data_IF_206084850858
#
_entry.id   IF_206084850858
#
_cell.length_a   1.000
_cell.length_b   1.000
_cell.length_c   1.000
_cell.angle_alpha   90.00
_cell.angle_beta   90.00
_cell.angle_gamma   90.00
#
_symmetry.space_group_name_H-M   'P 1'
#
loop_
_entity.id
_entity.type
_entity.pdbx_description
1 polymer ?
#
# COMPACT_ATOMS: atom_id res chain seq x y z
N UNK A 1 -14.25 -14.08 0.07
CA UNK A 1 -12.98 -13.58 0.61
C UNK A 1 -12.09 -14.46 1.49
N UNK A 2 -11.11 -14.69 0.55
CA UNK A 2 -9.91 -15.68 1.79
C UNK A 2 -8.88 -14.53 1.53
N UNK A 3 -7.86 -14.35 3.16
CA UNK A 3 -6.97 -13.52 3.61
C UNK A 3 -5.80 -14.87 3.48
N UNK A 4 -4.88 -14.38 3.16
CA UNK A 4 -3.57 -15.21 3.75
C UNK A 4 -2.57 -14.10 4.00
N UNK A 5 -1.10 -14.55 4.78
CA UNK A 5 0.19 -13.76 4.34
C UNK A 5 0.62 -13.98 2.97
N UNK A 6 1.67 -12.83 2.78
CA UNK A 6 2.83 -13.58 1.48
C UNK A 6 3.61 -14.54 2.44
N UNK A 7 3.75 -14.91 3.56
CA UNK A 7 4.65 -16.11 4.04
C UNK A 7 4.22 -17.37 3.87
N UNK A 8 2.59 -17.80 4.23
CA UNK A 8 1.93 -18.60 3.71
C UNK A 8 1.63 -18.94 2.26
N UNK A 9 1.73 -17.94 1.79
CA UNK A 9 1.54 -18.66 -0.22
C UNK A 9 3.03 -18.73 -0.58
N UNK A 10 4.01 -18.51 0.65
CA UNK A 10 5.90 -18.44 -0.02
C UNK A 10 6.34 -20.23 0.47
N UNK A 11 5.38 -21.25 1.48
CA UNK A 11 5.67 -21.78 2.48
C UNK A 11 4.47 -22.68 1.75
N UNK A 12 3.89 -22.40 0.85
CA UNK A 12 3.28 -23.36 0.25
C UNK A 12 1.42 -23.80 1.09
N UNK A 13 1.40 -23.11 2.09
CA UNK A 13 0.26 -23.52 3.56
C UNK A 13 -1.16 -23.15 2.73
N UNK A 14 -1.61 -22.87 1.68
CA UNK A 14 -2.49 -21.80 1.07
C UNK A 14 -2.72 -23.14 -0.01
N UNK A 15 -3.63 -24.75 0.32
CA UNK A 15 -3.69 -25.23 -0.99
C UNK A 15 -4.69 -25.44 -1.77
N UNK A 16 -6.03 -23.97 -1.86
CA UNK A 16 -6.61 -24.15 -2.56
C UNK A 16 -6.55 -22.38 -2.56
N UNK A 17 -7.41 -21.76 -4.14
CA UNK A 17 -8.34 -20.66 -3.77
C UNK A 17 -9.17 -20.52 -4.58
N UNK A 18 -9.67 -21.81 -5.16
CA UNK A 18 -11.04 -22.47 -5.90
C UNK A 18 -12.26 -20.91 -5.99
N UNK A 19 -12.08 -20.89 -6.76
CA UNK A 19 -13.64 -19.72 -7.35
C UNK A 19 -13.01 -18.71 -6.98
N UNK A 20 -11.71 -18.35 -6.39
CA UNK A 20 -11.18 -16.69 -6.80
C UNK A 20 -10.68 -16.64 -7.55
N UNK A 21 -10.77 -15.25 -8.46
CA UNK A 21 -10.47 -14.71 -9.72
C UNK A 21 -9.21 -13.85 -9.50
N UNK A 22 -9.53 -12.61 -8.33
CA UNK A 22 -8.92 -12.18 -8.40
C UNK A 22 -8.05 -11.68 -7.19
N UNK A 23 -6.74 -11.07 -6.67
CA UNK A 23 -5.69 -11.01 -5.92
C UNK A 23 -5.89 -9.63 -5.46
N UNK A 24 -5.42 -9.37 -4.68
CA UNK A 24 -5.41 -7.82 -3.49
C UNK A 24 -4.16 -7.87 -2.45
N UNK A 25 -2.92 -7.10 -2.97
CA UNK A 25 -1.71 -7.27 -1.93
C UNK A 25 -1.86 -5.59 -1.61
N UNK A 26 -1.48 -6.02 -0.31
CA UNK A 26 -1.48 -5.19 1.05
C UNK A 26 -0.63 -5.00 2.15
N UNK A 27 -0.58 -3.78 2.85
CA UNK A 27 -0.32 -4.02 4.10
C UNK A 27 -1.03 -3.20 4.99
N UNK A 28 -1.73 -3.43 5.79
CA UNK A 28 -2.89 -2.92 6.59
C UNK A 28 -3.78 -2.49 5.76
N UNK A 29 -3.71 -0.82 5.64
CA UNK A 29 -4.80 -0.19 4.72
C UNK A 29 -4.20 0.31 3.33
N UNK A 30 -2.89 0.39 2.95
CA UNK A 30 -2.64 0.45 2.36
C UNK A 30 -2.25 -0.79 0.95
N UNK A 31 -2.87 -0.63 -0.29
CA UNK A 31 -2.99 -1.61 -1.21
C UNK A 31 -1.86 -1.29 -2.20
N UNK A 32 -1.18 -1.91 -2.43
CA UNK A 32 -0.13 -2.19 -3.27
C UNK A 32 -0.23 -2.61 -4.54
N UNK A 33 -1.16 -3.67 -4.91
CA UNK A 33 -1.49 -4.45 -5.99
C UNK A 33 -2.58 -5.36 -6.22
N UNK A 34 -3.55 -4.92 -7.24
CA UNK A 34 -4.93 -5.78 -7.75
C UNK A 34 -4.30 -6.40 -8.72
N UNK A 35 -4.69 -8.01 -8.80
CA UNK A 35 -4.86 -8.38 -10.22
C UNK A 35 -5.48 -9.55 -10.20
N UNK A 36 -5.62 -10.22 -11.59
CA UNK A 36 -6.52 -11.09 -11.63
C UNK A 36 -5.43 -12.49 -12.40
N UNK A 37 -6.24 -14.04 -12.65
CA UNK A 37 -6.15 -15.07 -12.83
C UNK A 37 -7.34 -15.97 -13.45
N UNK A 38 -7.73 -16.33 -14.46
CA UNK A 38 -9.00 -16.87 -14.98
C UNK A 38 -8.48 -18.17 -14.57
N UNK A 39 -7.22 -19.06 -14.29
CA UNK A 39 -6.65 -20.57 -13.76
C UNK A 39 -6.60 -20.82 -12.40
N UNK A 40 -5.68 -19.96 -11.81
CA UNK A 40 -5.09 -19.99 -10.56
C UNK A 40 -4.41 -18.47 -10.01
N UNK A 41 -5.12 -18.10 -8.92
CA UNK A 41 -4.76 -16.34 -8.49
C UNK A 41 -3.43 -16.97 -7.57
N UNK A 42 -2.82 -18.29 -7.19
CA UNK A 42 -2.29 -18.72 -6.51
C UNK A 42 -0.71 -18.71 -7.06
N UNK A 43 -1.03 -19.35 -8.11
CA UNK A 43 0.30 -19.62 -9.40
C UNK A 43 0.60 -18.21 -9.73
N UNK A 44 -0.58 -17.35 -10.24
CA UNK A 44 -0.32 -16.08 -10.89
C UNK A 44 0.33 -14.81 -9.82
N UNK A 45 -0.18 -15.33 -8.51
CA UNK A 45 1.21 -14.90 -7.42
C UNK A 45 2.27 -15.21 -7.26
N UNK A 46 2.83 -16.48 -7.95
CA UNK A 46 4.24 -17.07 -7.30
C UNK A 46 4.83 -16.56 -8.58
N UNK A 47 4.04 -16.85 -10.27
CA UNK A 47 5.22 -15.88 -11.39
C UNK A 47 5.32 -14.65 -10.94
N UNK A 48 4.63 -13.45 -10.20
CA UNK A 48 4.96 -12.27 -9.76
C UNK A 48 6.49 -12.31 -8.97
N UNK A 49 7.05 -13.73 -7.90
CA UNK A 49 7.69 -13.56 -6.89
C UNK A 49 8.88 -14.25 -7.84
N UNK A 50 8.42 -14.77 -9.10
CA UNK A 50 9.92 -15.39 -9.81
C UNK A 50 10.49 -14.67 -10.59
N UNK A 51 9.23 -14.05 -12.17
CA UNK A 51 9.40 -13.06 -12.40
C UNK A 51 10.33 -11.43 -12.39
N UNK A 52 10.92 -10.75 -12.91
CA UNK A 52 11.24 -9.30 -12.48
C UNK A 52 9.79 -8.55 -13.14
N UNK A 53 8.94 -8.63 -12.22
CA UNK A 53 7.75 -7.73 -11.67
C UNK A 53 7.91 -6.56 -10.93
N UNK A 54 7.02 -5.66 -10.92
CA UNK A 54 7.16 -4.61 -10.12
C UNK A 54 6.59 -5.23 -8.85
N UNK A 55 6.09 -5.73 -8.48
CA UNK A 55 5.55 -6.73 -6.90
C UNK A 55 5.98 -7.51 -6.74
N UNK A 56 7.10 -8.23 -7.16
CA UNK A 56 8.04 -9.62 -6.74
C UNK A 56 9.17 -8.50 -6.55
N UNK A 57 9.62 -7.63 -6.95
CA UNK A 57 10.60 -6.58 -6.86
C UNK A 57 10.17 -5.87 -5.42
N UNK A 58 8.98 -5.03 -5.15
CA UNK A 58 8.68 -4.52 -4.12
C UNK A 58 8.48 -5.63 -2.97
N UNK A 59 8.01 -6.87 -2.85
CA UNK A 59 8.12 -7.83 -2.21
C UNK A 59 9.51 -8.09 -1.39
N UNK A 60 10.36 -8.46 -2.55
CA UNK A 60 12.14 -8.80 -2.57
C UNK A 60 12.51 -7.54 -1.56
N UNK A 61 12.55 -6.10 -1.81
CA UNK A 61 13.16 -5.25 -1.10
C UNK A 61 12.84 -4.48 0.17
N UNK A 62 11.43 -5.50 0.74
CA UNK A 62 10.94 -5.19 1.99
C UNK A 62 10.99 -5.98 2.81
N UNK A 63 11.58 -7.36 2.74
CA UNK A 63 11.97 -8.25 3.32
C UNK A 63 12.47 -7.69 4.98
N UNK A 64 12.56 -8.35 6.10
CA UNK A 64 11.26 -8.97 6.28
C UNK A 64 10.01 -8.64 6.45
N UNK A 65 9.76 -7.74 6.50
CA UNK A 65 8.39 -6.91 6.82
C UNK A 65 7.04 -7.53 6.34
N UNK A 66 7.48 -7.58 4.23
CA UNK A 66 6.62 -8.07 3.25
C UNK A 66 6.26 -9.72 3.73
N UNK A 67 6.53 -10.58 4.85
CA UNK A 67 5.70 -11.76 4.83
C UNK A 67 5.04 -11.56 5.55
N UNK A 68 4.60 -10.30 5.95
CA UNK A 68 3.40 -10.02 7.07
C UNK A 68 2.37 -9.41 6.26
N UNK A 69 2.72 -9.15 4.77
CA UNK A 69 1.49 -8.49 4.27
C UNK A 69 0.67 -9.44 3.66
N UNK A 70 -0.76 -9.07 3.67
CA UNK A 70 -1.70 -9.63 3.67
C UNK A 70 -2.07 -9.77 1.71
N UNK A 71 -2.56 -11.07 1.57
CA UNK A 71 -3.22 -11.55 0.23
C UNK A 71 -4.48 -11.33 0.36
N UNK A 72 -5.26 -10.95 -0.29
CA UNK A 72 -6.90 -10.86 -0.19
C UNK A 72 -7.15 -11.21 -1.79
N UNK A 73 -7.71 -12.87 -1.62
CA UNK A 73 -8.42 -13.76 -2.64
C UNK A 73 -9.70 -13.04 -2.87
N UNK A 74 -10.35 -12.34 -3.44
CA UNK A 74 -11.79 -12.30 -4.39
C UNK A 74 -12.40 -13.29 -5.37
N UNK A 75 -13.64 -13.77 -4.85
CA UNK A 75 -14.54 -14.35 -5.73
C UNK A 75 -15.17 -13.62 -6.11
N UNK A 76 -16.05 -13.47 -7.57
CA UNK A 76 -16.47 -12.23 -8.06
C UNK A 76 -17.74 -12.01 -7.79
N UNK A 77 -18.65 -12.83 -6.83
CA UNK A 77 -19.21 -12.35 -5.43
C UNK A 77 -19.00 -10.93 -4.87
N UNK A 78 -17.71 -11.43 -4.20
CA UNK A 78 -17.15 -10.45 -2.94
C UNK A 78 -16.81 -8.72 -3.85
N UNK A 79 -16.64 -8.52 -5.20
CA UNK A 79 -16.64 -7.75 -5.53
C UNK A 79 -17.74 -6.71 -6.03
N UNK A 80 -19.12 -7.13 -6.37
CA UNK A 80 -20.05 -6.70 -6.44
C UNK A 80 -20.23 -5.54 -6.12
N UNK A 81 -20.21 -4.93 -4.86
CA UNK A 81 -20.07 -3.58 -4.14
C UNK A 81 -19.36 -2.56 -4.99
N UNK A 82 -18.55 -3.01 -5.58
CA UNK A 82 -16.89 -2.30 -5.35
C UNK A 82 -17.93 -1.92 -7.59
N UNK A 83 -17.69 -2.85 -8.10
CA UNK A 83 -18.67 -2.50 -9.58
C UNK A 83 -19.89 -1.24 -9.42
N UNK A 84 -20.68 -2.08 -8.22
CA UNK A 84 -21.72 -0.85 -8.39
C UNK A 84 -21.33 0.47 -7.80
N UNK A 85 -20.64 0.87 -6.73
CA UNK A 85 -20.25 2.49 -7.15
C UNK A 85 -19.81 3.15 -7.93
N UNK A 86 -19.41 2.31 -9.24
CA UNK A 86 -18.89 2.75 -10.26
C UNK A 86 -19.97 3.07 -10.94
N UNK A 87 -21.18 2.57 -11.04
CA UNK A 87 -21.99 2.60 -12.09
C UNK A 87 -23.33 3.33 -11.40
N UNK A 88 -23.40 3.92 -11.53
CA UNK A 88 -25.13 4.98 -11.23
C UNK A 88 -25.99 4.41 -12.88
N UNK A 89 -25.59 4.10 -13.52
CA UNK A 89 -26.57 3.13 -14.42
C UNK A 89 -26.59 2.14 -15.06
N UNK A 90 -25.73 1.48 -14.31
CA UNK A 90 -25.52 -0.23 -14.25
C UNK A 90 -26.43 -1.13 -13.67
N UNK A 91 -28.00 -0.70 -13.23
CA UNK A 91 -28.90 -0.82 -12.77
C UNK A 91 -29.00 -2.34 -13.47
N UNK A 92 -29.24 -2.32 -14.86
CA UNK A 92 -29.44 -3.28 -15.57
C UNK A 92 -28.56 -4.10 -16.18
N UNK A 93 -27.04 -3.74 -16.04
CA UNK A 93 -25.55 -4.82 -16.47
C UNK A 93 -25.25 -5.48 -15.21
N UNK A 94 -25.73 -5.22 -13.95
CA UNK A 94 -25.20 -5.70 -12.83
C UNK A 94 -25.18 -7.33 -13.19
N UNK A 95 -26.50 -8.36 -13.59
CA UNK A 95 -26.64 -9.43 -13.66
C UNK A 95 -25.07 -10.10 -14.29
N UNK A 96 -23.97 -9.48 -15.11
CA UNK A 96 -23.03 -10.26 -15.87
C UNK A 96 -22.24 -9.24 -15.59
N UNK A 97 -21.25 -8.93 -14.62
CA UNK A 97 -20.39 -8.32 -14.60
C UNK A 97 -19.30 -9.32 -14.56
N UNK A 98 -17.75 -9.30 -15.56
CA UNK A 98 -16.74 -10.02 -15.65
C UNK A 98 -16.04 -10.02 -14.36
N UNK A 99 -14.61 -10.18 -14.82
CA UNK A 99 -13.54 -10.79 -14.14
C UNK A 99 -12.67 -9.11 -14.52
N UNK A 100 -12.78 -8.67 -15.26
CA UNK A 100 -12.48 -7.36 -16.21
C UNK A 100 -12.91 -6.01 -15.11
N UNK A 101 -13.82 -6.16 -15.58
CA UNK A 101 -15.24 -5.00 -14.93
C UNK A 101 -14.40 -5.26 -13.26
N UNK A 102 -14.09 -6.38 -12.40
CA UNK A 102 -14.35 -6.18 -10.94
C UNK A 102 -12.99 -5.94 -10.64
N UNK A 103 -11.69 -5.96 -11.31
CA UNK A 103 -10.16 -6.05 -11.10
C UNK A 103 -10.14 -4.14 -11.31
N UNK A 104 -10.54 -3.58 -12.67
CA UNK A 104 -11.03 -2.43 -12.73
C UNK A 104 -11.60 -1.88 -11.46
N UNK A 105 -12.46 -1.94 -11.41
CA UNK A 105 -13.88 -1.48 -10.28
C UNK A 105 -13.09 -1.63 -8.70
N UNK A 106 -12.15 -2.59 -8.46
CA UNK A 106 -11.16 -2.85 -7.71
C UNK A 106 -9.68 -1.39 -7.56
N UNK A 107 -9.26 -1.43 -8.73
CA UNK A 107 -8.51 -0.53 -9.12
C UNK A 107 -8.98 1.13 -8.61
N UNK A 108 -10.01 1.15 -9.23
CA UNK A 108 -10.49 2.54 -8.65
C UNK A 108 -10.86 2.76 -7.68
N UNK A 109 -11.54 2.25 -7.00
CA UNK A 109 -11.83 1.87 -5.64
C UNK A 109 -10.77 2.21 -4.71
N UNK A 110 -9.51 1.18 -4.65
CA UNK A 110 -8.95 1.14 -3.88
C UNK A 110 -7.25 2.06 -4.17
N UNK A 111 -7.18 2.46 -5.19
CA UNK A 111 -6.08 2.69 -5.78
C UNK A 111 -4.58 2.83 -5.69
N UNK A 112 -4.41 0.93 -5.84
CA UNK A 112 -3.74 0.44 -5.74
C UNK A 112 -1.87 1.66 -6.21
N UNK A 113 -1.05 1.68 -5.26
CA UNK A 113 0.51 1.57 -5.43
C UNK A 113 1.05 1.55 -6.74
N UNK A 114 0.58 0.25 -7.43
CA UNK A 114 1.85 -0.12 -8.97
C UNK A 114 0.99 -0.31 -9.83
N UNK A 115 -0.44 -0.47 -9.65
CA UNK A 115 -1.71 -0.80 -10.81
C UNK A 115 -1.38 0.41 -11.48
N UNK A 116 -1.02 0.83 -12.92
CA UNK A 116 -1.16 1.91 -13.82
C UNK A 116 -1.97 2.09 -14.61
N UNK A 117 -2.79 0.48 -15.12
CA UNK A 117 -3.76 0.91 -15.99
C UNK A 117 -4.79 0.92 -15.02
N UNK A 118 -5.77 1.49 -15.65
CA UNK A 118 -7.23 1.77 -14.82
C UNK A 118 -7.18 2.85 -13.85
N UNK A 119 -5.58 3.13 -13.38
CA UNK A 119 -5.87 3.88 -11.93
C UNK A 119 -5.20 5.14 -12.34
N UNK A 120 -6.00 6.25 -12.54
CA UNK A 120 -5.69 7.52 -13.36
C UNK A 120 -4.61 8.46 -11.63
N UNK A 121 -5.05 7.95 -10.68
CA UNK A 121 -4.08 8.38 -9.47
C UNK A 121 -3.81 7.74 -8.16
N UNK A 122 -2.89 6.59 -8.68
CA UNK A 122 -1.93 5.85 -8.20
C UNK A 122 -1.54 6.37 -6.68
N UNK A 123 -2.17 5.39 -5.70
CA UNK A 123 -1.49 5.60 -3.96
C UNK A 123 -0.10 5.79 -4.25
N UNK A 124 1.24 6.76 -3.29
CA UNK A 124 2.16 7.15 -3.92
C UNK A 124 2.83 5.79 -2.72
N UNK A 125 3.56 5.58 -3.09
CA UNK A 125 4.58 4.28 -2.00
C UNK A 125 4.89 5.40 -0.94
N UNK A 126 4.63 5.18 0.35
CA UNK A 126 4.82 5.80 1.56
C UNK A 126 6.25 5.57 1.84
N UNK A 127 7.07 7.13 2.48
CA UNK A 127 8.68 6.69 2.68
C UNK A 127 9.43 5.59 3.30
N UNK A 128 8.40 4.76 4.36
CA UNK A 128 8.96 3.53 5.06
C UNK A 128 8.94 2.56 4.08
N UNK A 129 8.72 2.18 3.41
CA UNK A 129 8.97 1.30 2.61
C UNK A 129 10.00 1.27 1.38
N UNK A 130 10.55 0.29 0.75
CA UNK A 130 11.53 0.57 -0.01
C UNK A 130 11.54 0.23 -1.19
N UNK A 131 12.10 0.34 -2.25
CA UNK A 131 11.42 0.62 -3.55
C UNK A 131 11.36 1.72 -4.50
N UNK A 132 11.43 2.91 -4.46
CA UNK A 132 11.29 4.03 -5.17
C UNK A 132 12.09 3.95 -5.54
N UNK A 133 13.48 4.18 -5.99
CA UNK A 133 14.52 4.07 -6.95
C UNK A 133 14.66 2.60 -7.53
N UNK A 134 14.27 1.78 -7.11
CA UNK A 134 14.44 0.38 -7.91
C UNK A 134 13.15 -0.14 -8.86
N UNK A 135 11.78 0.48 -8.25
CA UNK A 135 10.72 0.58 -9.27
C UNK A 135 10.46 1.65 -9.92
N UNK A 136 11.66 2.58 -9.98
CA UNK A 136 11.31 3.98 -11.02
C UNK A 136 10.21 4.84 -10.44
N UNK A 137 9.51 4.76 -8.89
CA UNK A 137 8.14 5.50 -8.65
C UNK A 137 8.76 6.52 -7.81
N UNK A 138 8.11 7.86 -8.17
CA UNK A 138 8.49 8.89 -7.33
C UNK A 138 8.58 8.72 -5.99
N UNK A 139 9.53 9.39 -5.89
CA UNK A 139 10.14 9.41 -4.06
C UNK A 139 8.89 10.20 -3.38
N UNK A 140 8.91 9.93 -2.51
CA UNK A 140 8.05 10.76 -1.25
C UNK A 140 8.10 12.20 -1.39
N UNK A 141 7.48 13.05 -1.82
CA UNK A 141 7.38 14.21 -1.50
C UNK A 141 7.45 14.61 0.05
N UNK A 142 8.56 14.08 0.97
CA UNK A 142 8.87 14.89 2.23
C UNK A 142 8.04 16.13 1.42
N UNK A 143 7.21 16.70 2.15
CA UNK A 143 6.89 17.82 1.83
C UNK A 143 7.81 19.20 2.56
N UNK A 144 8.82 19.13 2.18
CA UNK A 144 9.91 20.46 2.33
C UNK A 144 8.89 21.35 2.48
N UNK A 145 9.09 21.42 4.16
CA UNK A 145 8.94 22.36 4.85
C UNK A 145 10.00 23.69 4.51
N UNK A 146 8.73 24.76 3.07
CA UNK A 146 9.60 25.54 2.33
C UNK A 146 10.61 26.44 2.92
N UNK A 147 10.21 26.66 4.50
CA UNK A 147 11.88 27.17 5.37
C UNK A 147 12.71 26.20 6.01
N UNK A 148 12.93 25.06 5.92
CA UNK A 148 13.74 23.91 6.66
C UNK A 148 15.08 24.33 6.30
N UNK A 149 15.88 24.96 7.34
CA UNK A 149 17.01 24.88 6.76
C UNK A 149 17.97 23.59 6.94
N UNK A 150 19.49 23.42 6.21
CA UNK A 150 20.09 22.38 6.10
C UNK A 150 20.28 21.35 7.52
N UNK A 151 20.15 22.23 8.73
CA UNK A 151 19.73 21.52 10.16
C UNK A 151 18.72 21.10 10.53
N UNK A 152 17.53 21.60 9.89
CA UNK A 152 16.02 20.94 9.94
C UNK A 152 15.90 19.85 8.96
N UNK A 153 16.58 19.79 7.51
CA UNK A 153 16.43 18.59 7.08
C UNK A 153 17.10 17.33 7.51
N UNK A 154 18.33 17.62 8.04
CA UNK A 154 19.29 16.73 9.00
C UNK A 154 18.62 16.13 10.27
N UNK A 155 17.84 16.49 10.59
CA UNK A 155 16.92 16.56 12.19
C UNK A 155 15.79 15.65 11.39
N UNK A 156 15.04 16.09 10.73
CA UNK A 156 13.81 15.37 9.66
C UNK A 156 14.35 14.05 9.51
N UNK A 157 15.21 13.63 8.94
CA UNK A 157 15.91 12.58 8.45
C UNK A 157 16.17 11.47 9.26
N UNK A 158 16.71 12.13 10.66
CA UNK A 158 16.81 11.16 11.87
C UNK A 158 15.81 11.00 12.69
N UNK A 159 14.54 12.03 12.37
CA UNK A 159 13.41 11.44 12.88
C UNK A 159 12.93 10.09 11.74
N UNK A 160 12.89 10.67 10.62
CA UNK A 160 12.27 9.28 9.96
C UNK A 160 12.75 8.20 10.13
N UNK A 161 14.33 8.16 10.06
CA UNK A 161 15.16 6.57 10.52
C UNK A 161 14.92 6.37 12.11
N UNK A 162 14.24 6.76 13.06
CA UNK A 162 13.89 6.19 14.06
C UNK A 162 12.32 6.07 14.23
N UNK A 163 11.49 5.68 12.84
CA UNK A 163 10.06 5.61 12.70
C UNK A 163 9.23 6.79 12.68
N UNK A 164 9.55 8.04 13.45
CA UNK A 164 8.66 9.43 13.19
C UNK A 164 8.32 9.76 11.69
N UNK A 165 6.83 9.25 11.62
CA UNK A 165 6.16 10.48 10.51
C UNK A 165 5.20 11.62 10.90
N UNK A 166 5.04 12.44 10.14
CA UNK A 166 3.60 13.60 10.49
C UNK A 166 2.48 13.43 9.64
N UNK A 167 1.88 14.03 9.92
CA UNK A 167 0.76 13.95 8.75
C UNK A 167 -0.16 15.14 9.59
N UNK A 168 -1.48 15.98 8.62
CA UNK A 168 -2.04 16.85 8.41
C UNK A 168 -3.00 16.15 9.01
N UNK A 169 -3.88 16.65 10.09
CA UNK A 169 -5.11 16.33 11.28
C UNK A 169 -5.82 17.67 11.93
N UNK A 170 -7.07 17.92 10.43
CA UNK A 170 -7.49 19.23 10.78
C UNK A 170 -6.57 20.52 10.72
N UNK A 171 -5.56 20.37 9.63
CA UNK A 171 -5.17 21.44 9.41
C UNK A 171 -3.65 21.65 10.47
N UNK A 172 -3.69 21.17 11.43
CA UNK A 172 -2.24 20.96 12.14
C UNK A 172 -1.32 19.88 11.93
N UNK A 173 -0.47 19.80 11.87
CA UNK A 173 0.67 18.54 11.77
C UNK A 173 0.94 17.81 13.30
N UNK A 174 0.76 16.61 13.29
CA UNK A 174 0.50 15.79 14.22
C UNK A 174 2.19 14.63 13.66
N UNK A 175 3.27 14.19 14.81
CA UNK A 175 3.67 13.13 14.44
C UNK A 175 3.73 11.76 15.45
N UNK A 176 3.65 10.98 14.78
CA UNK A 176 3.40 9.87 15.37
C UNK A 176 4.78 9.02 15.20
N UNK A 177 4.72 7.80 16.32
CA UNK A 177 5.70 6.56 15.91
C UNK A 177 5.16 5.25 16.17
N UNK A 178 6.30 4.43 15.76
CA UNK A 178 5.23 2.83 15.52
C UNK A 178 4.95 2.90 17.01
N UNK A 179 5.49 3.06 18.28
CA UNK A 179 5.35 3.23 19.85
C UNK A 179 3.60 3.14 20.43
N UNK A 180 3.22 3.80 19.55
CA UNK A 180 1.89 4.89 19.91
C UNK A 180 2.20 5.76 20.28
N UNK A 181 2.99 6.79 20.44
CA UNK A 181 3.14 8.08 20.74
C UNK A 181 2.94 8.80 19.67
N UNK A 182 2.20 9.92 20.55
CA UNK A 182 1.84 11.57 19.20
C UNK A 182 2.58 12.43 19.85
N UNK A 183 3.14 13.20 19.11
CA UNK A 183 3.15 14.30 19.60
C UNK A 183 2.61 15.27 18.60
N UNK A 184 2.07 16.70 18.93
CA UNK A 184 2.20 18.18 18.02
C UNK A 184 3.02 18.55 17.31
N UNK A 185 3.21 19.54 16.31
CA UNK A 185 4.33 19.99 16.07
C UNK A 185 5.23 21.19 16.70
N UNK A 186 4.37 21.64 18.28
CA UNK A 186 4.85 22.69 18.67
C UNK A 186 5.94 21.68 19.77
N UNK A 187 5.14 20.40 20.09
CA UNK A 187 5.87 19.69 20.74
C UNK A 187 7.41 19.31 20.28
N UNK A 188 7.19 18.72 19.40
CA UNK A 188 8.44 18.31 18.21
C UNK A 188 9.50 19.67 17.96
N UNK A 189 8.77 21.23 17.76
CA UNK A 189 9.66 22.46 18.10
C UNK A 189 10.52 22.11 19.16
N UNK A 190 10.45 21.58 19.90
CA UNK A 190 11.59 21.74 21.42
C UNK A 190 12.31 20.79 20.82
N UNK A 191 11.92 19.67 20.43
CA UNK A 191 13.39 18.69 20.34
C UNK A 191 14.24 18.92 19.29
N UNK A 192 13.71 19.73 17.89
CA UNK A 192 14.26 20.36 16.93
C UNK A 192 14.99 21.58 17.65
N UNK A 193 14.73 22.29 18.11
CA UNK A 193 15.53 23.55 18.62
C UNK A 193 16.63 22.93 19.62
N UNK A 194 16.28 21.86 20.21
CA UNK A 194 17.43 21.11 21.28
C UNK A 194 18.63 20.39 20.50
N UNK A 195 18.45 20.37 19.16
CA UNK A 195 18.99 19.02 18.48
C UNK A 195 18.72 17.41 19.19
N UNK A 196 17.67 17.52 20.02
CA UNK A 196 17.28 15.96 20.53
C UNK A 196 16.37 14.95 19.93
N UNK A 197 16.38 13.97 20.11
CA UNK A 197 15.38 13.52 19.04
C UNK A 197 14.11 13.02 20.24
N UNK A 198 12.94 13.10 20.22
CA UNK A 198 12.01 12.56 21.40
C UNK A 198 12.20 10.93 21.90
N UNK A 199 11.62 10.71 23.24
CA UNK A 199 11.83 9.55 23.64
C UNK A 199 10.75 8.67 22.27
N UNK A 200 11.25 7.27 22.12
CA UNK A 200 10.38 6.55 21.54
C UNK A 200 9.30 5.61 22.46
#
# INVERSE_FOLDING_TARGET
MKRVTVEALLNKEVANALGHLIYVVRDGTLVFYVGQSRRDVITRFWEHLQAPSYLGRLIAVNKPDSLQWMVDFYALADCERFVQQKSLFAMQEWQHFDMDMAEQALIQAMRPVLNRDFNEKPTPLPARYRGHAVLGLPKPQIAASPTASPQDRIWLNRMSLQGWVYERVNGRIQWQHPSGTTLTEAEMAFYRQSGNLPPT
#
